data_IF_627630485261
#
_entry.id   IF_627630485261
#
_cell.length_a   1.000
_cell.length_b   1.000
_cell.length_c   1.000
_cell.angle_alpha   90.00
_cell.angle_beta   90.00
_cell.angle_gamma   90.00
#
_symmetry.space_group_name_H-M   'P 1'
#
loop_
_entity.id
_entity.type
_entity.pdbx_description
1 polymer ?
#
# COMPACT_ATOMS: atom_id res chain seq x y z
N UNK A 1 -18.39 17.34 -72.46
CA UNK A 1 -17.81 18.41 -72.47
C UNK A 1 -16.63 18.30 -70.86
N UNK A 2 -15.87 19.13 -71.51
CA UNK A 2 -14.56 18.52 -71.05
C UNK A 2 -13.53 20.10 -70.55
N UNK A 3 -14.19 19.99 -69.06
CA UNK A 3 -13.92 21.36 -68.38
C UNK A 3 -13.48 20.80 -66.88
N UNK A 4 -12.62 19.87 -66.31
CA UNK A 4 -12.56 20.07 -65.19
C UNK A 4 -10.90 19.92 -64.43
N UNK A 5 -10.83 20.80 -64.00
CA UNK A 5 -9.03 20.85 -63.34
C UNK A 5 -8.57 19.06 -62.85
N UNK A 6 -7.32 19.02 -63.08
CA UNK A 6 -7.26 17.82 -61.96
C UNK A 6 -6.57 18.49 -60.56
N UNK A 7 -7.35 17.40 -59.60
CA UNK A 7 -7.13 17.88 -58.19
C UNK A 7 -6.11 17.76 -57.97
N UNK A 8 -5.87 18.45 -56.50
CA UNK A 8 -4.68 18.68 -55.60
C UNK A 8 -3.83 17.03 -55.63
N UNK A 9 -5.08 15.85 -55.40
CA UNK A 9 -4.00 14.93 -55.02
C UNK A 9 -3.67 14.15 -56.48
N UNK A 10 -4.59 13.99 -57.37
CA UNK A 10 -4.50 13.82 -58.48
C UNK A 10 -3.26 14.09 -59.52
N UNK A 11 -3.19 15.67 -59.29
CA UNK A 11 -1.62 16.18 -59.51
C UNK A 11 -0.58 15.75 -58.76
N UNK A 12 -0.66 15.33 -57.63
CA UNK A 12 0.43 15.15 -56.86
C UNK A 12 0.58 13.38 -56.84
N UNK A 13 -0.37 12.81 -57.56
CA UNK A 13 -0.06 11.45 -57.46
C UNK A 13 -0.89 10.44 -56.24
N UNK A 14 -1.81 11.31 -55.60
CA UNK A 14 -2.72 10.67 -54.26
C UNK A 14 -3.23 9.88 -54.86
N UNK A 15 -3.70 8.55 -54.66
CA UNK A 15 -5.12 7.56 -54.26
C UNK A 15 -4.94 7.42 -52.97
N UNK A 16 -6.52 6.91 -52.95
CA UNK A 16 -7.47 5.83 -52.33
C UNK A 16 -6.57 4.36 -51.99
N UNK A 17 -6.49 3.94 -50.88
CA UNK A 17 -5.92 2.77 -50.72
C UNK A 17 -6.89 1.12 -51.99
N UNK A 18 -7.58 1.81 -52.37
CA UNK A 18 -7.96 0.97 -53.49
C UNK A 18 -8.07 1.03 -55.01
N UNK A 19 -7.37 1.87 -55.03
CA UNK A 19 -6.39 2.99 -56.18
C UNK A 19 -7.47 3.89 -57.16
N UNK A 20 -8.88 4.42 -56.36
CA UNK A 20 -9.70 5.16 -56.87
C UNK A 20 -9.33 6.52 -56.62
N UNK A 21 -9.44 8.02 -57.82
CA UNK A 21 -8.93 9.31 -57.07
C UNK A 21 -10.04 9.69 -56.11
N UNK A 22 -8.98 10.27 -55.61
CA UNK A 22 -9.53 10.84 -53.71
C UNK A 22 -10.80 12.08 -54.27
N UNK A 23 -11.77 12.14 -53.81
CA UNK A 23 -12.66 13.17 -53.95
C UNK A 23 -12.66 13.87 -52.36
N UNK A 24 -12.75 15.35 -52.32
CA UNK A 24 -13.16 16.13 -51.13
C UNK A 24 -13.22 16.98 -51.64
N UNK A 25 -14.61 17.31 -50.84
CA UNK A 25 -15.48 18.41 -51.18
C UNK A 25 -14.66 20.05 -49.95
N UNK A 26 -15.27 20.85 -50.48
CA UNK A 26 -14.85 22.06 -49.11
C UNK A 26 -15.38 22.04 -47.72
N UNK A 27 -16.41 21.31 -47.83
CA UNK A 27 -17.31 21.35 -46.36
C UNK A 27 -17.04 20.39 -45.78
N UNK A 28 -16.06 19.18 -46.10
CA UNK A 28 -15.41 18.36 -45.42
C UNK A 28 -14.25 18.38 -44.67
N UNK A 29 -13.51 19.69 -45.19
CA UNK A 29 -12.29 20.40 -44.41
C UNK A 29 -13.19 20.81 -42.86
N UNK A 30 -14.48 21.25 -43.07
CA UNK A 30 -14.93 22.21 -42.23
C UNK A 30 -15.51 20.86 -41.14
N UNK A 31 -16.01 19.82 -41.77
CA UNK A 31 -16.36 19.14 -40.33
C UNK A 31 -14.91 18.79 -39.29
N UNK A 32 -14.01 18.03 -40.33
CA UNK A 32 -12.71 17.57 -39.81
C UNK A 32 -12.34 18.63 -39.02
N UNK A 33 -12.09 19.85 -39.10
CA UNK A 33 -11.71 21.13 -38.18
C UNK A 33 -12.57 21.32 -36.88
N UNK A 34 -13.78 21.22 -37.40
CA UNK A 34 -14.72 21.27 -35.75
C UNK A 34 -14.46 19.99 -35.28
N UNK A 35 -14.66 18.84 -35.75
CA UNK A 35 -14.26 17.39 -34.78
C UNK A 35 -13.07 17.63 -34.15
N UNK A 36 -11.43 18.18 -34.63
CA UNK A 36 -10.30 18.78 -33.72
C UNK A 36 -10.57 19.72 -32.61
N UNK A 37 -11.65 20.73 -33.21
CA UNK A 37 -11.62 21.97 -32.02
C UNK A 37 -12.61 21.47 -31.18
N UNK A 38 -13.08 20.32 -30.82
CA UNK A 38 -14.59 19.59 -30.10
C UNK A 38 -13.58 18.74 -29.22
N UNK A 39 -12.31 18.03 -30.16
CA UNK A 39 -11.33 17.09 -29.23
C UNK A 39 -10.23 17.91 -28.38
N UNK A 40 -9.98 18.73 -28.97
CA UNK A 40 -9.04 20.04 -28.23
C UNK A 40 -9.74 20.41 -26.97
N UNK A 41 -10.90 20.19 -26.89
CA UNK A 41 -11.37 20.50 -25.65
C UNK A 41 -12.50 22.11 -25.95
N UNK A 42 -12.58 22.88 -26.49
CA UNK A 42 -13.65 23.88 -27.56
C UNK A 42 -14.83 23.62 -26.41
N UNK A 43 -15.71 24.77 -26.10
CA UNK A 43 -17.25 24.67 -26.20
C UNK A 43 -17.69 25.08 -27.27
N UNK A 44 -19.06 24.23 -27.31
CA UNK A 44 -20.12 24.78 -28.34
C UNK A 44 -20.40 25.83 -28.79
N UNK A 45 -20.59 26.65 -27.95
CA UNK A 45 -20.18 28.23 -28.23
C UNK A 45 -18.98 28.97 -28.75
N UNK A 46 -17.34 28.92 -28.39
CA UNK A 46 -16.51 28.98 -28.51
C UNK A 46 -16.39 28.29 -30.09
N UNK A 47 -16.58 27.14 -30.21
CA UNK A 47 -16.92 26.86 -31.74
C UNK A 47 -17.80 27.97 -32.88
N UNK A 48 -18.79 28.13 -32.04
CA UNK A 48 -19.97 28.52 -33.17
C UNK A 48 -19.29 30.07 -32.91
N UNK A 49 -18.54 30.30 -32.63
CA UNK A 49 -17.96 32.09 -32.56
C UNK A 49 -16.54 31.93 -33.20
N UNK A 50 -15.76 30.96 -33.70
CA UNK A 50 -14.86 30.41 -34.50
C UNK A 50 -15.18 30.17 -35.81
N UNK A 51 -15.98 29.49 -35.81
CA UNK A 51 -16.79 29.03 -36.87
C UNK A 51 -17.65 30.07 -38.10
N UNK A 52 -17.59 31.41 -37.47
CA UNK A 52 -18.83 32.22 -37.44
C UNK A 52 -19.82 31.71 -37.72
N UNK A 53 -20.31 30.89 -37.03
CA UNK A 53 -22.32 30.66 -37.25
C UNK A 53 -22.81 31.69 -36.07
N UNK A 54 -24.06 32.07 -36.25
CA UNK A 54 -24.85 32.54 -35.78
C UNK A 54 -26.08 31.56 -34.36
N UNK A 55 -25.76 30.78 -34.68
CA UNK A 55 -26.70 29.74 -33.63
C UNK A 55 -25.88 28.69 -33.20
N UNK A 56 -25.85 28.33 -32.03
CA UNK A 56 -25.03 27.16 -31.43
C UNK A 56 -25.49 25.37 -32.47
N UNK A 57 -27.24 25.82 -32.18
CA UNK A 57 -27.92 24.55 -32.99
C UNK A 57 -27.22 24.61 -34.57
N UNK A 58 -26.47 24.83 -35.20
CA UNK A 58 -25.80 24.99 -36.40
C UNK A 58 -24.80 23.69 -36.27
N UNK A 59 -23.91 23.64 -34.96
CA UNK A 59 -22.57 22.77 -34.54
C UNK A 59 -23.64 21.28 -34.81
N UNK A 60 -24.46 20.67 -34.44
CA UNK A 60 -25.05 19.38 -34.66
C UNK A 60 -24.58 18.44 -35.78
N UNK A 61 -24.40 19.25 -37.19
CA UNK A 61 -24.28 18.55 -38.60
C UNK A 61 -23.31 18.51 -38.51
N UNK A 62 -22.42 19.30 -37.74
CA UNK A 62 -20.60 18.84 -37.65
C UNK A 62 -20.22 18.12 -36.42
N UNK A 63 -21.30 17.41 -35.60
CA UNK A 63 -19.96 17.22 -34.38
C UNK A 63 -20.38 15.18 -34.63
N UNK A 64 -19.19 14.60 -34.85
CA UNK A 64 -18.98 13.76 -36.03
C UNK A 64 -18.13 12.97 -34.43
N UNK A 65 -18.21 13.17 -33.31
CA UNK A 65 -17.36 12.58 -31.94
C UNK A 65 -17.96 11.10 -32.00
N UNK A 66 -17.04 10.30 -32.27
CA UNK A 66 -17.67 8.65 -31.94
C UNK A 66 -17.39 8.23 -30.53
N UNK A 67 -18.08 7.58 -30.25
CA UNK A 67 -18.50 6.63 -28.43
C UNK A 67 -17.00 6.79 -28.34
N UNK A 68 -16.27 6.07 -29.16
CA UNK A 68 -14.43 5.44 -28.79
C UNK A 68 -14.07 6.82 -28.53
N UNK A 69 -14.05 8.03 -29.20
CA UNK A 69 -13.22 9.36 -28.81
C UNK A 69 -14.11 9.63 -27.20
N UNK A 70 -15.43 9.77 -27.29
CA UNK A 70 -15.87 9.73 -25.73
C UNK A 70 -15.41 9.17 -24.65
N UNK A 71 -15.02 7.54 -24.89
CA UNK A 71 -14.67 6.81 -23.90
C UNK A 71 -12.98 6.92 -23.73
N UNK A 72 -12.43 7.59 -24.74
CA UNK A 72 -10.98 8.48 -24.51
C UNK A 72 -10.84 9.51 -23.81
N UNK A 73 -11.43 10.51 -24.15
CA UNK A 73 -12.28 11.14 -23.11
C UNK A 73 -12.21 11.17 -21.63
N UNK A 74 -13.18 9.98 -21.22
CA UNK A 74 -13.30 9.58 -19.99
C UNK A 74 -12.33 9.05 -19.23
N UNK A 75 -11.49 8.44 -20.18
CA UNK A 75 -10.37 7.61 -19.75
C UNK A 75 -8.86 8.43 -19.55
N UNK A 76 -8.57 9.54 -20.11
CA UNK A 76 -7.58 10.52 -19.74
C UNK A 76 -8.63 11.90 -18.55
N UNK A 77 -9.65 11.61 -18.41
CA UNK A 77 -10.21 11.94 -17.21
C UNK A 77 -10.14 11.82 -15.68
N UNK A 78 -10.63 10.21 -16.16
CA UNK A 78 -10.54 9.64 -14.61
C UNK A 78 -9.24 9.52 -13.93
N UNK A 79 -8.89 10.32 -12.55
CA UNK A 79 -8.26 10.69 -11.98
C UNK A 79 -7.77 12.18 -12.05
N UNK A 80 -7.72 12.40 -12.77
CA UNK A 80 -7.84 14.16 -12.35
C UNK A 80 -9.25 15.00 -11.60
N UNK A 81 -8.39 15.06 -10.20
CA UNK A 81 -9.11 15.90 -9.37
C UNK A 81 -9.86 17.00 -9.60
N UNK A 82 -9.15 18.01 -10.56
CA UNK A 82 -9.96 18.92 -10.76
C UNK A 82 -10.51 19.22 -12.05
N UNK A 83 -10.55 17.99 -12.90
CA UNK A 83 -12.11 17.71 -13.85
C UNK A 83 -13.18 16.87 -13.55
N UNK A 84 -12.85 15.96 -11.99
CA UNK A 84 -14.24 14.92 -12.21
C UNK A 84 -14.46 15.54 -10.95
N UNK A 85 -16.33 15.22 -10.83
CA UNK A 85 -17.16 15.30 -10.02
C UNK A 85 -18.32 14.46 -9.52
N UNK A 86 -18.71 14.31 -8.38
CA UNK A 86 -19.57 12.69 -8.00
C UNK A 86 -18.61 11.53 -7.67
N UNK A 87 -19.38 10.44 -7.31
CA UNK A 87 -18.81 8.90 -7.40
C UNK A 87 -17.79 8.71 -8.20
N UNK A 88 -17.23 9.12 -9.41
CA UNK A 88 -16.30 9.01 -10.02
C UNK A 88 -14.19 9.53 -9.58
N UNK A 89 -14.82 10.75 -8.96
CA UNK A 89 -13.90 11.16 -7.91
C UNK A 89 -13.13 10.81 -6.84
N UNK A 90 -14.28 10.11 -6.61
CA UNK A 90 -13.74 9.48 -5.21
C UNK A 90 -13.63 7.63 -5.72
N UNK A 91 -13.76 7.34 -6.46
CA UNK A 91 -12.87 5.97 -7.30
C UNK A 91 -11.06 6.38 -6.59
N UNK A 92 -11.10 4.99 -5.93
CA UNK A 92 -9.93 4.99 -4.87
C UNK A 92 -8.49 4.42 -6.52
N UNK A 93 -8.37 5.65 -6.82
CA UNK A 93 -6.62 5.68 -7.70
C UNK A 93 -5.53 5.12 -6.74
N UNK A 94 -5.74 3.98 -7.47
CA UNK A 94 -4.53 2.63 -7.37
C UNK A 94 -3.00 3.32 -8.13
N UNK A 95 -2.85 4.64 -7.56
CA UNK A 95 -1.58 4.73 -8.16
C UNK A 95 -0.34 4.02 -7.92
N UNK A 96 0.55 3.09 -9.04
CA UNK A 96 1.56 1.98 -9.07
C UNK A 96 2.53 3.58 -8.79
N UNK A 97 3.27 3.57 -7.64
CA UNK A 97 4.36 4.17 -7.15
C UNK A 97 5.66 3.59 -7.14
N UNK A 98 6.79 4.12 -7.62
CA UNK A 98 7.90 3.31 -7.02
C UNK A 98 8.27 3.20 -6.12
N UNK A 99 9.55 1.71 -6.17
CA UNK A 99 9.49 1.22 -5.25
C UNK A 99 10.45 1.56 -4.21
N UNK A 100 11.14 2.25 -4.22
CA UNK A 100 11.73 3.71 -3.39
C UNK A 100 10.68 4.67 -2.97
N UNK A 101 9.76 5.10 -3.57
CA UNK A 101 8.98 5.51 -3.07
C UNK A 101 8.24 5.31 -1.86
N UNK A 102 7.79 3.84 -2.17
CA UNK A 102 6.82 3.19 -1.15
C UNK A 102 7.67 2.73 -0.45
N UNK A 103 9.27 2.45 -0.17
CA UNK A 103 10.19 2.02 0.76
C UNK A 103 10.35 3.48 2.00
N UNK A 104 10.04 4.48 1.46
CA UNK A 104 10.48 5.91 2.13
C UNK A 104 8.72 6.43 2.94
N UNK A 105 7.78 5.99 2.21
CA UNK A 105 6.26 5.60 3.02
C UNK A 105 5.83 4.50 4.02
N UNK A 106 6.76 3.36 3.60
CA UNK A 106 6.90 2.13 4.94
C UNK A 106 7.61 2.18 6.11
N UNK A 107 8.73 3.00 5.67
CA UNK A 107 9.55 3.05 6.92
C UNK A 107 9.95 5.24 7.06
N UNK A 108 8.75 5.72 7.73
CA UNK A 108 9.04 7.06 7.47
C UNK A 108 10.76 7.53 8.42
N UNK A 109 10.33 7.10 9.83
CA UNK A 109 11.68 7.11 10.66
C UNK A 109 11.90 6.05 11.33
N UNK A 110 13.07 6.33 11.48
CA UNK A 110 14.08 5.01 12.28
C UNK A 110 14.74 5.79 14.14
N UNK A 111 13.41 5.15 15.05
CA UNK A 111 13.72 5.53 16.69
C UNK A 111 15.13 4.65 17.23
N UNK A 112 16.02 4.99 17.73
CA UNK A 112 17.30 3.83 18.53
C UNK A 112 16.40 3.69 19.30
N UNK A 113 16.63 2.47 19.90
CA UNK A 113 15.87 1.43 21.24
C UNK A 113 17.35 1.18 21.77
N UNK A 114 17.17 0.44 22.88
CA UNK A 114 17.86 -0.68 23.33
C UNK A 114 18.55 -1.65 23.20
N UNK A 115 17.43 -2.10 21.97
CA UNK A 115 18.08 -3.90 21.38
C UNK A 115 17.77 -3.82 19.27
N UNK A 116 17.55 -2.65 19.18
CA UNK A 116 17.26 -1.98 18.19
C UNK A 116 16.87 -0.95 17.46
N UNK A 117 15.60 -1.01 16.26
CA UNK A 117 15.10 0.33 15.89
C UNK A 117 13.52 0.17 15.94
N UNK A 118 12.99 1.79 16.07
CA UNK A 118 11.41 1.45 16.00
C UNK A 118 11.16 2.17 14.82
N UNK A 119 10.37 1.33 13.91
CA UNK A 119 9.82 2.06 12.63
C UNK A 119 9.19 2.90 12.87
N UNK A 120 7.89 3.03 13.92
CA UNK A 120 6.69 3.82 14.25
C UNK A 120 6.91 5.64 13.84
N UNK A 121 5.62 5.51 13.08
CA UNK A 121 5.62 7.34 12.69
C UNK A 121 4.77 7.53 13.91
N UNK A 122 5.51 8.71 14.52
CA UNK A 122 4.98 9.51 15.88
C UNK A 122 4.65 10.54 14.97
N UNK A 123 4.91 10.91 14.06
CA UNK A 123 4.09 12.11 13.68
C UNK A 123 2.83 11.75 13.49
N UNK A 124 1.65 10.47 12.81
CA UNK A 124 0.72 9.79 12.64
C UNK A 124 -0.05 9.88 13.85
N UNK A 125 0.55 8.85 15.02
CA UNK A 125 -0.03 8.50 15.64
C UNK A 125 1.55 8.46 17.12
N UNK A 126 0.56 8.62 18.67
CA UNK A 126 1.94 8.16 19.68
C UNK A 126 1.89 6.48 20.12
N UNK A 127 3.06 6.31 19.76
CA UNK A 127 2.88 4.70 20.57
C UNK A 127 1.62 4.35 21.37
N UNK A 128 1.32 2.95 20.66
CA UNK A 128 0.07 2.34 22.04
C UNK A 128 0.58 1.54 22.83
N UNK A 129 1.45 0.67 22.46
CA UNK A 129 2.34 -0.55 23.26
C UNK A 129 3.24 0.49 24.31
N UNK A 130 3.98 1.12 24.47
CA UNK A 130 4.09 2.13 26.22
C UNK A 130 5.39 0.86 26.76
N UNK A 131 6.73 1.12 25.44
CA UNK A 131 7.80 0.18 25.60
C UNK A 131 7.75 -1.04 25.87
N UNK A 132 6.52 -1.88 25.51
CA UNK A 132 6.55 -3.32 25.40
C UNK A 132 6.85 -3.71 23.68
N UNK A 133 8.27 -3.30 23.50
CA UNK A 133 8.51 -3.61 21.99
C UNK A 133 9.08 -4.84 21.92
N UNK A 134 8.71 -5.73 22.32
CA UNK A 134 9.17 -7.26 22.37
C UNK A 134 7.86 -7.80 21.53
N UNK A 135 6.70 -7.00 22.12
CA UNK A 135 5.44 -7.69 20.93
C UNK A 135 4.87 -6.72 20.09
N UNK A 136 5.96 -5.56 19.68
CA UNK A 136 5.60 -4.80 18.88
C UNK A 136 6.18 -5.34 17.43
N UNK A 137 5.03 -5.11 16.60
CA UNK A 137 5.27 -5.47 14.96
C UNK A 137 6.34 -4.50 14.11
N UNK A 138 6.48 -2.70 15.05
CA UNK A 138 7.84 -2.20 14.41
C UNK A 138 8.84 -2.41 14.82
N UNK A 139 9.15 -3.03 15.52
CA UNK A 139 10.47 -3.50 16.07
C UNK A 139 11.36 -4.19 14.90
N UNK A 140 12.42 -3.60 15.02
CA UNK A 140 13.31 -3.94 13.72
C UNK A 140 14.84 -4.22 14.38
N UNK A 141 15.94 -5.12 14.81
CA UNK A 141 16.32 -5.28 14.83
C UNK A 141 18.13 -5.90 13.88
N UNK A 142 19.01 -6.01 13.60
CA UNK A 142 20.32 -5.70 12.82
C UNK A 142 21.23 -7.20 13.32
N UNK A 143 21.06 -7.85 12.97
CA UNK A 143 21.74 -9.03 13.07
C UNK A 143 23.40 -8.46 12.58
N UNK A 144 24.39 -9.31 13.63
CA UNK A 144 25.82 -8.47 13.69
C UNK A 144 25.94 -7.13 14.69
N UNK A 145 24.91 -6.71 15.25
CA UNK A 145 25.28 -6.01 16.23
C UNK A 145 25.68 -6.36 17.47
N UNK A 146 27.20 -6.57 18.18
CA UNK A 146 27.20 -7.28 18.74
C UNK A 146 26.69 -6.93 20.26
N UNK A 147 26.74 -5.19 20.26
CA UNK A 147 26.71 -4.32 21.36
C UNK A 147 25.05 -4.47 21.61
N UNK A 148 24.00 -4.25 21.15
CA UNK A 148 22.51 -4.69 21.00
C UNK A 148 22.38 -6.39 20.72
N UNK A 149 22.81 -7.25 20.31
CA UNK A 149 22.75 -8.37 20.58
C UNK A 149 23.11 -8.94 21.87
N UNK A 150 24.14 -8.32 22.67
CA UNK A 150 24.39 -8.60 23.89
C UNK A 150 23.15 -8.09 25.20
N UNK A 151 23.10 -6.71 24.69
CA UNK A 151 22.03 -6.25 25.68
C UNK A 151 20.63 -6.92 25.33
N UNK A 152 19.98 -7.38 24.31
CA UNK A 152 19.07 -8.62 24.15
C UNK A 152 18.99 -9.31 25.06
N UNK A 153 20.44 -10.45 25.22
CA UNK A 153 20.86 -11.54 26.01
C UNK A 153 20.47 -10.90 27.66
N UNK A 154 21.44 -10.02 27.81
CA UNK A 154 20.64 -9.52 29.29
C UNK A 154 19.38 -9.07 29.82
N UNK A 155 18.91 -8.46 28.75
CA UNK A 155 17.32 -8.42 28.86
C UNK A 155 16.35 -9.54 29.17
N UNK A 156 16.70 -10.61 27.91
CA UNK A 156 16.45 -12.14 28.41
C UNK A 156 16.69 -12.68 29.79
N UNK A 157 17.57 -12.69 30.32
CA UNK A 157 17.96 -12.85 31.79
C UNK A 157 17.39 -12.54 32.38
N UNK A 158 16.99 -10.98 33.10
CA UNK A 158 15.83 -9.91 33.06
C UNK A 158 14.39 -10.86 33.66
N UNK A 159 13.98 -10.84 31.95
CA UNK A 159 12.71 -11.34 31.52
C UNK A 159 12.34 -13.17 32.31
N UNK A 160 13.42 -13.59 32.34
CA UNK A 160 13.27 -15.18 32.64
C UNK A 160 12.80 -15.00 34.17
N UNK A 161 13.85 -14.38 34.60
CA UNK A 161 13.60 -13.99 36.55
C UNK A 161 12.38 -13.28 36.87
N UNK A 162 11.75 -12.11 36.28
CA UNK A 162 10.74 -11.75 36.01
C UNK A 162 9.51 -12.71 35.98
N UNK A 163 9.82 -13.65 34.91
CA UNK A 163 8.74 -15.17 34.67
C UNK A 163 8.43 -15.72 35.80
N UNK A 164 9.78 -15.95 36.98
CA UNK A 164 9.87 -16.83 37.30
C UNK A 164 9.17 -16.67 38.99
N UNK A 165 9.38 -15.50 39.00
CA UNK A 165 8.66 -14.65 40.05
C UNK A 165 7.75 -14.77 40.00
N UNK A 166 6.57 -14.31 38.67
CA UNK A 166 5.03 -13.95 38.25
C UNK A 166 4.45 -15.73 38.49
N UNK A 167 5.27 -16.64 38.27
CA UNK A 167 5.00 -18.34 38.42
C UNK A 167 4.68 -18.38 39.61
N UNK A 168 5.29 -18.52 40.32
CA UNK A 168 5.33 -18.00 42.29
C UNK A 168 3.98 -17.26 42.63
N UNK A 169 3.75 -16.25 42.10
CA UNK A 169 3.23 -15.15 42.63
C UNK A 169 1.13 -15.94 41.89
N UNK A 170 1.77 -16.47 40.81
CA UNK A 170 0.17 -16.75 40.38
C UNK A 170 -0.05 -18.22 40.76
N UNK A 171 1.01 -19.19 41.47
CA UNK A 171 0.62 -20.14 41.97
C UNK A 171 0.07 -19.93 43.35
N UNK A 172 0.16 -18.65 44.48
CA UNK A 172 -0.23 -18.16 45.61
C UNK A 172 -1.39 -17.50 45.51
N UNK A 173 -2.40 -17.89 44.26
CA UNK A 173 -3.82 -17.41 43.91
C UNK A 173 -3.80 -15.70 44.20
N UNK A 174 -3.51 -14.76 43.81
CA UNK A 174 -3.27 -13.50 43.54
C UNK A 174 -4.44 -13.24 42.69
N UNK A 175 -5.34 -12.70 42.84
CA UNK A 175 -5.94 -12.35 41.78
C UNK A 175 -5.67 -11.65 40.62
N UNK A 176 -5.57 -12.00 39.06
CA UNK A 176 -5.15 -11.24 37.79
C UNK A 176 -3.64 -11.66 37.93
N UNK A 177 -2.93 -12.36 38.80
CA UNK A 177 -1.80 -12.52 38.90
C UNK A 177 -1.55 -13.77 37.36
N UNK A 178 -2.68 -14.69 36.18
CA UNK A 178 -2.00 -15.30 35.69
C UNK A 178 -2.33 -14.31 34.14
N UNK A 179 -2.86 -13.54 34.45
CA UNK A 179 -2.34 -12.50 32.84
C UNK A 179 -1.16 -12.01 33.18
N UNK A 180 -0.38 -11.42 33.93
CA UNK A 180 1.00 -11.24 34.63
C UNK A 180 1.67 -12.15 33.52
N UNK A 181 1.55 -13.63 34.43
CA UNK A 181 2.46 -14.26 33.98
C UNK A 181 2.64 -14.94 32.52
N UNK A 182 0.53 -14.90 32.00
CA UNK A 182 1.00 -15.03 30.57
C UNK A 182 1.68 -14.08 29.54
N UNK A 183 1.88 -12.88 29.73
CA UNK A 183 2.12 -11.69 29.47
C UNK A 183 3.86 -11.66 29.44
N UNK A 184 4.44 -12.59 30.80
CA UNK A 184 5.88 -12.75 31.06
C UNK A 184 6.28 -13.92 30.53
N UNK A 185 5.70 -15.12 30.20
CA UNK A 185 5.89 -15.79 29.40
C UNK A 185 6.23 -15.52 27.65
N UNK A 186 4.84 -14.79 27.82
CA UNK A 186 5.65 -14.52 25.82
C UNK A 186 6.25 -13.40 25.71
N UNK A 187 6.85 -12.33 26.73
CA UNK A 187 7.67 -12.00 26.17
C UNK A 187 9.27 -12.76 26.70
N UNK A 188 9.50 -13.86 27.35
CA UNK A 188 10.72 -14.56 27.31
C UNK A 188 10.89 -15.80 26.04
N UNK A 189 9.64 -15.85 25.78
CA UNK A 189 9.27 -16.52 24.60
C UNK A 189 9.46 -15.53 23.20
N UNK A 190 8.99 -14.41 22.95
CA UNK A 190 9.68 -13.67 22.02
C UNK A 190 11.13 -13.38 22.17
N UNK A 191 11.73 -12.53 23.08
CA UNK A 191 13.14 -12.82 23.25
C UNK A 191 13.83 -13.35 22.88
N UNK A 192 13.55 -14.70 23.38
CA UNK A 192 14.07 -16.30 22.82
C UNK A 192 14.12 -16.48 20.99
N UNK A 193 13.13 -16.39 20.71
CA UNK A 193 13.41 -16.16 19.34
C UNK A 193 13.90 -15.55 18.60
N UNK A 194 13.83 -13.65 18.82
CA UNK A 194 14.96 -12.76 18.43
C UNK A 194 16.00 -13.34 18.84
N UNK A 195 16.62 -13.89 19.68
CA UNK A 195 17.93 -14.58 20.10
C UNK A 195 18.30 -15.71 19.17
N UNK A 196 17.77 -16.24 18.76
CA UNK A 196 17.74 -17.44 18.02
C UNK A 196 18.07 -16.96 16.77
N UNK A 197 17.24 -16.04 15.86
CA UNK A 197 17.38 -15.44 14.97
C UNK A 197 19.01 -14.95 14.86
N UNK A 198 19.13 -13.90 15.54
CA UNK A 198 20.25 -13.55 15.58
C UNK A 198 21.45 -14.04 16.38
N UNK A 199 21.37 -15.39 16.59
CA UNK A 199 22.57 -16.16 16.63
C UNK A 199 23.03 -17.36 15.63
N UNK A 200 21.25 -17.44 14.84
CA UNK A 200 21.90 -18.40 13.77
C UNK A 200 22.99 -18.23 12.60
N UNK A 201 23.80 -18.83 12.26
CA UNK A 201 24.61 -18.59 11.28
C UNK A 201 23.90 -18.44 9.85
N UNK A 202 22.90 -19.22 9.61
CA UNK A 202 22.20 -18.65 8.30
C UNK A 202 21.63 -18.08 8.24
N UNK A 203 21.36 -16.29 9.08
CA UNK A 203 21.13 -15.37 9.05
C UNK A 203 22.30 -14.26 8.82
N UNK A 204 22.59 -13.69 7.56
CA UNK A 204 23.11 -13.37 7.47
C UNK A 204 23.65 -11.61 7.95
N UNK A 205 24.73 -11.09 8.23
CA UNK A 205 25.18 -10.31 9.00
C UNK A 205 24.72 -8.74 8.30
N UNK A 206 23.82 -8.30 8.86
CA UNK A 206 23.23 -6.89 8.11
C UNK A 206 22.13 -6.76 8.11
N UNK A 207 21.57 -8.54 7.50
CA UNK A 207 20.29 -8.72 7.90
C UNK A 207 19.30 -7.96 8.68
N UNK A 208 17.86 -7.33 8.72
CA UNK A 208 17.23 -6.84 9.23
C UNK A 208 16.10 -7.44 9.63
N UNK A 209 15.80 -7.59 11.12
CA UNK A 209 15.15 -8.83 11.48
C UNK A 209 14.12 -8.46 11.99
N UNK A 210 12.78 -8.73 12.02
CA UNK A 210 11.04 -8.42 12.51
C UNK A 210 11.08 -9.57 13.00
N UNK A 211 9.92 -9.60 14.23
CA UNK A 211 9.16 -10.80 14.83
C UNK A 211 7.54 -10.67 14.09
N UNK A 212 7.23 -11.72 13.55
CA UNK A 212 5.74 -11.57 13.27
C UNK A 212 5.05 -10.86 14.62
N UNK A 213 4.34 -10.51 14.10
CA UNK A 213 3.18 -9.89 14.94
C UNK A 213 2.51 -10.55 16.47
N UNK A 214 2.55 -10.90 17.73
CA UNK A 214 2.10 -11.68 18.31
C UNK A 214 0.62 -12.39 17.71
N UNK A 215 0.46 -13.84 18.05
CA UNK A 215 -0.33 -14.41 17.68
C UNK A 215 -1.99 -13.90 18.93
N UNK A 216 -2.21 -12.89 18.42
CA UNK A 216 -4.11 -13.04 19.05
C UNK A 216 -5.03 -14.65 19.64
N UNK A 217 -4.74 -14.59 20.22
CA UNK A 217 -5.97 -15.94 21.27
C UNK A 217 -6.80 -16.46 20.14
N UNK A 218 -6.65 -16.71 18.78
CA UNK A 218 -7.34 -17.18 17.96
C UNK A 218 -8.42 -17.81 18.21
N UNK A 219 -8.81 -18.43 19.57
CA UNK A 219 -9.96 -18.72 20.02
C UNK A 219 -9.84 -19.07 22.03
N UNK A 220 -11.19 -18.99 22.03
CA UNK A 220 -11.20 -19.20 23.64
C UNK A 220 -10.38 -20.72 24.12
N UNK A 221 -10.62 -21.42 23.30
CA UNK A 221 -10.44 -22.92 23.24
C UNK A 221 -8.75 -23.07 23.47
N UNK A 222 -7.84 -22.46 22.55
CA UNK A 222 -6.20 -22.49 22.85
C UNK A 222 -5.88 -21.75 24.02
N UNK A 223 -6.47 -20.87 24.77
CA UNK A 223 -6.58 -20.22 25.97
C UNK A 223 -6.76 -21.03 26.75
N UNK A 224 -7.80 -22.27 27.10
CA UNK A 224 -7.88 -23.63 27.39
C UNK A 224 -7.36 -24.47 27.21
N UNK A 225 -6.32 -24.59 26.39
CA UNK A 225 -5.04 -25.64 26.11
C UNK A 225 -3.70 -25.37 26.76
N UNK A 226 -3.83 -23.79 26.61
CA UNK A 226 -2.68 -23.08 27.67
C UNK A 226 -2.60 -23.00 28.66
N UNK A 227 -4.03 -23.04 29.63
CA UNK A 227 -3.69 -23.65 31.11
C UNK A 227 -4.08 -24.94 31.39
N UNK A 228 -3.99 -25.75 30.49
CA UNK A 228 -4.15 -27.45 30.63
C UNK A 228 -2.49 -27.83 30.53
N UNK A 229 -1.87 -27.07 29.91
CA UNK A 229 -0.28 -27.57 29.99
C UNK A 229 0.37 -26.56 30.91
N UNK A 230 -0.09 -25.46 31.36
CA UNK A 230 0.29 -24.60 32.63
C UNK A 230 0.26 -25.40 34.08
N UNK A 231 -1.13 -26.73 33.99
CA UNK A 231 -1.66 -27.25 35.14
C UNK A 231 -0.52 -28.80 34.68
N UNK A 232 -0.18 -28.69 33.66
CA UNK A 232 0.87 -30.36 33.94
C UNK A 232 2.16 -29.83 33.82
N UNK A 233 2.55 -28.72 33.80
CA UNK A 233 4.04 -28.42 34.09
C UNK A 233 4.15 -28.48 35.82
N UNK A 234 2.79 -27.34 36.29
CA UNK A 234 2.84 -27.58 38.04
C UNK A 234 2.59 -29.01 38.25
N UNK A 235 2.20 -30.11 37.66
CA UNK A 235 2.06 -30.97 38.49
C UNK A 235 3.56 -32.22 38.20
N UNK A 236 3.94 -31.61 36.98
CA UNK A 236 5.54 -32.57 37.18
C UNK A 236 6.10 -32.19 38.18
N UNK A 237 6.61 -30.87 38.46
CA UNK A 237 7.23 -30.60 39.22
C UNK A 237 7.20 -31.04 40.90
N UNK A 238 5.52 -31.51 41.11
CA UNK A 238 5.45 -32.13 42.61
C UNK A 238 5.77 -33.57 42.63
N UNK A 239 6.17 -34.05 41.44
CA UNK A 239 6.59 -35.32 41.62
C UNK A 239 8.09 -35.51 41.67
N UNK A 240 8.87 -34.80 41.34
CA UNK A 240 10.45 -34.85 41.51
C UNK A 240 10.98 -34.10 42.42
N UNK A 241 10.31 -33.55 43.93
CA UNK A 241 10.85 -33.01 44.53
C UNK A 241 10.48 -33.93 45.77
N UNK A 242 11.66 -34.57 46.54
CA UNK A 242 11.33 -35.45 47.69
C UNK A 242 12.03 -34.80 48.37
#
# INVERSE_FOLDING_TARGET
MQWGFSSVFGRLGYAEPDGTEIHVTSHQFRHYLNTLAQAGGLSQLEIAKWSGRRDVSQNAAYDHTSAEDMLQRFRATVGDPQKMFGPLATAPMRALIARDEFAILSVPTAHTTDVGYCIHDYTMSPCTLHRDCFHCSELVCVKGDAVRTELLRQRLHEARTLRDKALVDSSGGSLGADRWLVHHMSTVERMEQLCAILSDPNTPNGALVQLSPPKEPVNEDESRQISAQKMKLASSRRVGGK
#
